data_IF_272813801600
#
_entry.id   IF_272813801600
#
_cell.length_a   1.000
_cell.length_b   1.000
_cell.length_c   1.000
_cell.angle_alpha   90.00
_cell.angle_beta   90.00
_cell.angle_gamma   90.00
#
_symmetry.space_group_name_H-M   'P 1'
#
loop_
_entity.id
_entity.type
_entity.pdbx_description
1 polymer ?
#
# COMPACT_ATOMS: atom_id res chain seq x y z
N UNK A 1 11.31 -13.49 3.28
CA UNK A 1 10.62 -12.28 4.52
C UNK A 1 9.64 -11.55 3.51
N UNK A 2 8.82 -11.19 4.44
CA UNK A 2 7.71 -9.88 4.16
C UNK A 2 8.08 -9.13 2.81
N UNK A 3 7.46 -8.64 2.51
CA UNK A 3 7.72 -7.19 0.94
C UNK A 3 6.56 -6.47 1.10
N UNK A 4 6.74 -5.50 0.75
CA UNK A 4 6.03 -4.61 1.32
C UNK A 4 6.21 -3.14 0.17
N UNK A 5 4.68 -2.96 -0.31
CA UNK A 5 4.65 -1.34 -0.98
C UNK A 5 4.36 -0.42 -0.01
N UNK A 6 5.03 0.51 -0.42
CA UNK A 6 4.51 1.62 0.30
C UNK A 6 4.18 2.71 -0.98
N UNK A 7 3.25 2.83 -0.51
CA UNK A 7 2.73 3.92 -2.50
C UNK A 7 2.43 5.54 -1.57
N UNK A 8 2.68 6.50 -2.68
CA UNK A 8 2.50 7.49 -2.09
C UNK A 8 3.64 8.00 -1.20
N UNK A 9 4.36 7.23 -0.96
CA UNK A 9 5.56 7.23 0.34
C UNK A 9 5.99 8.86 1.08
N UNK A 10 6.02 9.23 -0.33
CA UNK A 10 7.06 10.73 0.18
C UNK A 10 8.55 10.40 0.99
N UNK A 11 8.82 11.37 1.94
CA UNK A 11 9.78 11.28 2.62
C UNK A 11 9.94 9.87 3.40
N UNK A 12 9.23 8.73 3.23
CA UNK A 12 9.31 7.78 3.97
C UNK A 12 8.57 7.32 5.54
N UNK A 13 7.76 8.31 5.80
CA UNK A 13 7.40 8.29 7.02
C UNK A 13 7.12 6.91 7.56
N UNK A 14 6.03 5.69 6.62
CA UNK A 14 5.57 4.26 6.50
C UNK A 14 6.96 3.69 6.59
N UNK A 15 7.49 3.80 5.15
CA UNK A 15 8.53 2.78 4.71
C UNK A 15 9.95 2.73 5.91
N UNK A 16 10.19 3.72 6.08
CA UNK A 16 11.80 3.22 7.27
C UNK A 16 11.00 2.36 8.73
N UNK A 17 9.75 3.04 8.91
CA UNK A 17 8.93 1.86 10.09
C UNK A 17 8.76 0.68 9.70
N UNK A 18 8.41 0.54 8.42
CA UNK A 18 7.87 -0.61 7.78
C UNK A 18 9.52 -1.52 7.42
N UNK A 19 10.56 -1.04 7.21
CA UNK A 19 12.02 -1.51 6.95
C UNK A 19 12.26 -1.88 8.39
N UNK A 20 11.96 -1.77 9.37
CA UNK A 20 12.35 -2.51 10.32
C UNK A 20 12.14 -3.92 10.28
N UNK A 21 10.92 -4.26 10.10
CA UNK A 21 10.64 -5.72 9.95
C UNK A 21 10.29 -6.40 8.61
N UNK A 22 10.55 -5.48 7.60
CA UNK A 22 10.15 -6.40 5.90
C UNK A 22 11.02 -5.33 4.87
N UNK A 23 10.90 -6.32 3.88
CA UNK A 23 11.68 -5.59 2.91
C UNK A 23 10.10 -4.51 2.21
N UNK A 24 10.54 -3.20 1.71
CA UNK A 24 9.69 -2.31 1.55
C UNK A 24 10.28 -1.87 0.08
N UNK A 25 9.48 -1.44 -0.69
CA UNK A 25 9.17 -0.49 -2.05
C UNK A 25 8.34 0.12 -1.83
N UNK A 26 9.24 1.26 -2.02
CA UNK A 26 8.68 2.81 -1.80
C UNK A 26 8.23 3.29 -3.25
N UNK A 27 7.18 3.72 -3.54
CA UNK A 27 6.52 4.23 -4.79
C UNK A 27 6.23 6.22 -4.57
N UNK A 28 6.89 6.79 -5.36
CA UNK A 28 6.26 8.31 -5.08
C UNK A 28 6.56 9.03 -6.50
N UNK A 29 5.46 10.11 -6.32
CA UNK A 29 6.33 10.88 -7.91
C UNK A 29 7.17 11.89 -7.48
N UNK A 30 7.34 12.56 -6.48
CA UNK A 30 8.40 13.14 -6.19
C UNK A 30 10.12 12.67 -5.66
N UNK A 31 10.50 13.05 -6.67
CA UNK A 31 12.08 12.21 -6.94
C UNK A 31 12.74 12.88 -5.52
N UNK A 32 12.79 14.25 -5.24
CA UNK A 32 13.54 14.59 -4.25
C UNK A 32 13.08 13.97 -2.94
N UNK A 33 11.88 13.50 -2.15
CA UNK A 33 11.32 12.96 -1.28
C UNK A 33 11.83 11.69 -1.17
N UNK A 34 12.07 10.60 -2.46
CA UNK A 34 12.81 9.53 -2.59
C UNK A 34 14.03 9.05 -2.13
N UNK A 35 14.87 10.86 -2.64
CA UNK A 35 16.41 10.48 -2.44
C UNK A 35 16.18 10.60 -1.37
N UNK A 36 15.92 11.17 -0.19
CA UNK A 36 15.70 11.56 1.19
C UNK A 36 15.40 10.53 1.81
N UNK A 37 14.44 9.68 1.55
CA UNK A 37 14.20 8.04 1.90
C UNK A 37 15.56 7.48 1.70
N UNK A 38 15.68 7.05 0.67
CA UNK A 38 17.27 6.70 0.29
C UNK A 38 18.25 6.99 1.10
N UNK A 39 18.87 8.28 1.34
CA UNK A 39 19.59 8.30 1.94
C UNK A 39 19.28 8.20 3.47
N UNK A 40 18.24 8.27 3.87
CA UNK A 40 17.63 7.94 5.56
C UNK A 40 18.17 6.42 5.56
N UNK A 41 17.44 5.73 4.75
CA UNK A 41 17.34 4.28 4.81
C UNK A 41 18.98 3.52 4.78
N UNK A 42 20.02 4.06 4.34
CA UNK A 42 20.92 3.86 3.92
C UNK A 42 21.70 4.41 5.14
N UNK A 43 21.07 5.54 5.90
CA UNK A 43 22.13 5.63 7.27
C UNK A 43 21.20 5.08 8.66
N UNK A 44 20.26 4.65 8.53
CA UNK A 44 19.91 3.56 9.97
C UNK A 44 20.18 2.31 9.56
N UNK A 45 20.83 1.75 11.12
CA UNK A 45 21.04 0.86 11.46
C UNK A 45 20.15 -0.17 11.17
N UNK A 46 19.78 -1.64 11.25
CA UNK A 46 19.09 -2.88 11.22
C UNK A 46 18.14 -2.64 10.31
N UNK A 47 17.58 -1.98 9.88
CA UNK A 47 16.43 -2.19 8.58
C UNK A 47 17.11 -2.98 7.54
N UNK A 48 15.65 -3.70 6.96
CA UNK A 48 15.39 -4.61 5.88
C UNK A 48 15.69 -3.74 4.31
N UNK A 49 15.87 -4.68 3.18
CA UNK A 49 16.05 -3.70 2.13
C UNK A 49 14.87 -2.66 1.84
N UNK A 50 15.44 -1.77 1.05
CA UNK A 50 14.40 -0.23 1.36
C UNK A 50 15.22 -0.10 -0.54
N UNK A 51 13.83 -0.14 -1.59
CA UNK A 51 14.17 -0.15 -2.44
C UNK A 51 12.97 1.21 -3.27
N UNK A 52 13.68 2.46 -4.45
CA UNK A 52 12.66 3.14 -4.35
C UNK A 52 12.49 3.33 -5.78
N UNK A 53 11.05 3.70 -6.46
CA UNK A 53 10.55 3.94 -7.75
C UNK A 53 9.81 5.39 -7.62
N UNK A 54 10.48 6.06 -8.80
CA UNK A 54 9.94 7.31 -8.97
C UNK A 54 8.51 7.03 -10.04
N UNK A 55 7.43 6.89 -9.82
CA UNK A 55 6.25 6.59 -10.73
C UNK A 55 5.18 7.26 -9.95
N UNK A 56 3.91 8.10 -11.15
CA UNK A 56 3.20 8.55 -10.59
C UNK A 56 1.86 8.05 -10.91
N UNK A 57 1.46 7.44 -9.57
CA UNK A 57 0.39 6.32 -9.51
C UNK A 57 -0.97 6.77 -9.91
N UNK A 58 -0.98 8.01 -9.64
CA UNK A 58 -2.55 7.91 -10.88
C UNK A 58 -2.57 7.91 -12.22
N UNK A 59 -1.55 7.99 -13.18
CA UNK A 59 -1.18 8.15 -14.42
C UNK A 59 -0.90 6.14 -14.64
N UNK A 60 -0.12 5.58 -13.86
CA UNK A 60 0.75 4.52 -13.73
C UNK A 60 0.62 3.80 -12.63
N UNK A 61 -0.58 3.73 -12.32
CA UNK A 61 -0.47 2.24 -10.96
C UNK A 61 0.31 1.27 -11.28
N UNK A 62 1.06 0.55 -10.10
CA UNK A 62 1.46 -0.83 -10.50
C UNK A 62 0.05 -1.71 -10.70
N UNK A 63 0.35 -2.45 -11.73
CA UNK A 63 -0.84 -3.62 -12.34
C UNK A 63 -0.27 -4.73 -11.23
N UNK A 64 -1.50 -5.56 -11.47
CA UNK A 64 -1.63 -6.82 -10.29
C UNK A 64 -0.55 -7.74 -10.74
N UNK A 65 0.00 -7.85 -12.21
CA UNK A 65 1.46 -8.73 -12.45
C UNK A 65 2.64 -8.38 -11.22
N UNK A 66 2.83 -7.07 -11.08
CA UNK A 66 3.90 -6.05 -10.45
C UNK A 66 3.49 -6.60 -8.88
N UNK A 67 1.97 -6.44 -8.34
CA UNK A 67 2.00 -6.64 -6.81
C UNK A 67 1.94 -8.04 -6.83
N UNK A 68 1.78 -8.72 -7.46
CA UNK A 68 2.14 -10.23 -7.35
C UNK A 68 3.49 -10.91 -6.29
N UNK A 69 4.10 -10.33 -6.34
CA UNK A 69 5.07 -10.18 -5.73
C UNK A 69 5.31 -9.80 -4.49
N UNK A 70 4.53 -9.39 -3.61
CA UNK A 70 4.38 -8.71 -2.78
C UNK A 70 3.24 -8.92 -1.07
N UNK A 71 3.53 -9.15 -0.09
CA UNK A 71 2.53 -9.57 0.99
C UNK A 71 1.40 -8.51 1.56
N UNK A 72 1.67 -7.43 0.77
CA UNK A 72 1.15 -6.36 1.78
C UNK A 72 0.95 -5.02 0.85
N UNK A 73 0.45 -4.10 0.72
CA UNK A 73 0.57 -2.59 0.28
C UNK A 73 -0.20 -1.78 1.24
N UNK A 74 0.55 -0.59 1.52
CA UNK A 74 0.32 0.22 2.46
C UNK A 74 0.08 1.83 1.61
N UNK A 75 -1.08 2.24 1.29
CA UNK A 75 -1.07 3.28 0.43
C UNK A 75 -1.79 4.87 1.16
N UNK A 76 -0.94 5.96 1.20
CA UNK A 76 -1.54 7.40 1.88
C UNK A 76 -1.63 8.09 0.45
N UNK A 77 -2.48 8.69 -0.21
CA UNK A 77 -2.81 8.99 -1.66
C UNK A 77 -3.07 10.44 -0.57
N UNK A 78 -2.71 11.34 -2.07
CA UNK A 78 -3.29 12.79 -1.61
C UNK A 78 -4.79 13.02 -1.42
N UNK A 79 -5.42 14.00 -1.13
CA UNK A 79 -6.97 13.80 -1.09
C UNK A 79 -8.14 13.30 -1.95
N UNK A 80 -7.00 13.65 -3.23
CA UNK A 80 -8.11 12.86 -4.42
C UNK A 80 -8.07 11.34 -4.40
N UNK A 81 -7.65 10.99 -3.32
CA UNK A 81 -7.74 9.21 -3.14
C UNK A 81 -6.90 8.30 -4.28
N UNK A 82 -6.95 6.90 -4.08
CA UNK A 82 -6.05 6.65 -5.03
C UNK A 82 -6.92 5.37 -6.07
N UNK A 83 -7.70 5.72 -6.36
CA UNK A 83 -8.76 4.91 -7.19
C UNK A 83 -8.19 4.26 -8.45
N UNK A 84 -7.06 4.27 -9.18
CA UNK A 84 -6.70 3.88 -10.37
C UNK A 84 -5.97 2.79 -9.64
N UNK A 85 -5.18 3.32 -8.48
CA UNK A 85 -4.20 2.20 -7.55
C UNK A 85 -5.09 1.37 -7.14
N UNK A 86 -6.22 1.55 -6.35
CA UNK A 86 -7.43 0.45 -6.14
C UNK A 86 -7.71 -0.01 -6.97
N UNK A 87 -8.31 0.20 -8.34
CA UNK A 87 -8.40 -0.45 -9.21
C UNK A 87 -7.80 -2.00 -9.48
N UNK A 88 -6.63 -1.92 -9.17
CA UNK A 88 -5.20 -3.17 -9.63
C UNK A 88 -5.07 -3.49 -8.88
N UNK A 89 -5.44 -3.39 -7.16
CA UNK A 89 -5.12 -4.22 -5.93
C UNK A 89 -6.50 -4.68 -5.92
N UNK A 90 -7.58 -4.08 -6.38
CA UNK A 90 -9.07 -5.21 -6.37
C UNK A 90 -8.69 -6.33 -7.54
N UNK A 91 -8.20 -6.56 -8.36
CA UNK A 91 -8.12 -7.77 -9.25
C UNK A 91 -6.54 -8.21 -8.65
N UNK A 92 -5.72 -7.87 -8.11
CA UNK A 92 -4.96 -8.99 -7.42
C UNK A 92 -5.02 -9.51 -6.15
N UNK A 93 -3.87 -10.43 -6.14
CA UNK A 93 -3.65 -11.22 -4.99
C UNK A 93 -3.38 -10.55 -3.73
N UNK A 94 -2.96 -9.67 -3.85
CA UNK A 94 -2.14 -9.11 -2.31
C UNK A 94 -3.22 -9.73 -0.92
N UNK A 95 -2.59 -10.07 -0.27
CA UNK A 95 -3.12 -10.67 0.96
C UNK A 95 -3.68 -9.48 1.90
N UNK A 96 -2.86 -8.54 2.15
CA UNK A 96 -3.22 -7.27 3.07
C UNK A 96 -3.11 -5.83 2.71
N UNK A 97 -4.23 -5.27 2.36
CA UNK A 97 -4.31 -3.49 1.82
C UNK A 97 -4.63 -2.95 3.17
N UNK A 98 -3.41 -1.90 3.32
CA UNK A 98 -3.74 -0.72 4.69
C UNK A 98 -4.04 0.55 3.30
N UNK A 99 -5.20 0.95 3.52
CA UNK A 99 -5.57 2.13 3.02
C UNK A 99 -5.22 3.55 3.76
N UNK A 100 -4.46 4.07 4.14
CA UNK A 100 -4.84 5.58 4.79
C UNK A 100 -5.21 6.81 3.91
N UNK A 101 -6.37 8.02 4.56
CA UNK A 101 -6.76 8.59 3.76
C UNK A 101 -7.23 10.07 4.70
N UNK A 102 -7.03 11.07 3.72
CA UNK A 102 -7.82 12.46 4.84
C UNK A 102 -9.08 12.99 4.40
N UNK A 103 -9.55 11.82 3.16
CA UNK A 103 -10.82 12.45 2.71
C UNK A 103 -11.63 11.20 2.58
N UNK A 104 -12.81 11.51 3.91
CA UNK A 104 -13.87 10.33 3.96
C UNK A 104 -14.54 10.00 2.45
N UNK A 105 -14.79 10.61 1.39
CA UNK A 105 -15.69 10.28 0.42
C UNK A 105 -14.45 9.38 -1.02
N UNK A 106 -13.30 10.13 -1.05
CA UNK A 106 -12.55 8.80 -1.50
C UNK A 106 -12.00 7.95 -1.24
N UNK A 107 -11.91 8.24 0.09
CA UNK A 107 -11.71 6.24 1.02
C UNK A 107 -12.64 5.87 0.71
N UNK A 108 -14.60 6.18 0.78
CA UNK A 108 -15.45 4.98 1.03
C UNK A 108 -15.12 4.78 -0.63
N UNK A 109 -15.26 5.28 -1.46
CA UNK A 109 -14.77 5.00 -2.78
C UNK A 109 -13.54 4.39 -3.14
N UNK A 110 -12.60 4.16 -2.98
CA UNK A 110 -11.57 3.24 -3.38
C UNK A 110 -11.97 1.90 -2.44
N UNK A 111 -12.19 2.35 -1.32
CA UNK A 111 -13.13 0.84 -0.22
C UNK A 111 -14.03 -0.06 -1.01
N UNK A 112 -14.72 0.95 -1.44
CA UNK A 112 -15.71 0.01 -2.66
C UNK A 112 -15.43 -0.58 -3.27
N UNK A 113 -14.51 -0.10 -3.78
CA UNK A 113 -13.66 -1.19 -5.61
C UNK A 113 -12.52 -2.25 -4.74
N UNK A 114 -11.91 -2.55 -3.25
CA UNK A 114 -11.62 -3.46 -3.21
C UNK A 114 -12.05 -4.33 -2.08
N UNK A 115 -13.84 -4.10 -1.78
CA UNK A 115 -14.43 -4.86 -0.98
C UNK A 115 -14.96 -5.74 -2.33
N UNK A 116 -15.66 -4.85 -3.18
CA UNK A 116 -16.30 -5.04 -4.80
C UNK A 116 -15.07 -6.28 -5.17
N UNK A 117 -14.04 -6.01 -5.73
CA UNK A 117 -13.01 -7.15 -5.72
C UNK A 117 -12.61 -8.15 -4.90
N UNK A 118 -13.19 -8.60 -3.65
CA UNK A 118 -13.36 -9.80 -3.05
C UNK A 118 -11.96 -9.04 -1.58
N UNK A 119 -11.89 -8.06 -1.02
CA UNK A 119 -11.15 -7.15 0.08
C UNK A 119 -12.43 -7.79 1.30
N UNK A 120 -12.41 -8.15 2.20
CA UNK A 120 -12.90 -7.86 3.34
C UNK A 120 -12.54 -6.12 4.20
N UNK A 121 -13.39 -5.55 4.14
CA UNK A 121 -12.75 -4.84 5.54
C UNK A 121 -13.06 -4.57 6.75
N UNK A 122 -11.65 -5.16 7.59
CA UNK A 122 -11.46 -5.46 8.80
C UNK A 122 -12.01 -4.16 9.62
N UNK A 123 -11.35 -3.11 9.62
CA UNK A 123 -11.43 -2.06 10.66
C UNK A 123 -11.24 -1.28 9.45
N UNK A 124 -11.60 0.32 10.48
CA UNK A 124 -11.86 1.35 9.63
C UNK A 124 -11.40 1.86 11.01
N UNK A 125 -10.19 3.03 11.24
CA UNK A 125 -9.80 3.77 12.40
C UNK A 125 -9.43 5.37 12.23
N UNK A 126 -10.56 6.18 12.75
CA UNK A 126 -10.31 7.52 12.62
C UNK A 126 -9.19 7.63 13.68
N UNK A 127 -7.99 8.68 13.16
CA UNK A 127 -6.83 9.09 13.42
C UNK A 127 -7.32 11.07 13.43
N UNK A 128 -7.17 11.19 14.90
CA UNK A 128 -7.66 12.71 14.58
C UNK A 128 -5.84 13.06 15.24
N UNK A 129 -5.34 14.02 13.87
CA UNK A 129 -4.32 14.39 14.65
C UNK A 129 -3.84 15.93 14.63
N UNK A 130 -4.95 16.23 14.85
CA UNK A 130 -5.11 18.14 14.33
C UNK A 130 -6.35 18.70 15.59
N UNK A 131 -6.31 18.87 16.93
CA UNK A 131 -6.64 19.88 17.73
C UNK A 131 -7.25 20.84 17.30
N UNK A 132 -7.71 21.44 16.71
CA UNK A 132 -8.10 22.29 16.06
C UNK A 132 -8.90 22.23 14.54
N UNK A 133 -8.45 21.32 14.05
CA UNK A 133 -8.96 20.90 12.26
C UNK A 133 -10.15 19.68 12.28
N UNK A 134 -11.08 19.91 11.36
CA UNK A 134 -12.15 19.38 10.98
C UNK A 134 -11.41 17.83 10.55
N UNK A 135 -10.17 17.70 9.79
CA UNK A 135 -9.44 17.07 9.11
C UNK A 135 -9.31 15.66 10.32
N UNK A 136 -9.94 14.77 9.91
CA UNK A 136 -9.33 13.24 10.27
C UNK A 136 -9.16 12.69 9.36
N UNK A 137 -7.70 11.58 9.83
CA UNK A 137 -7.20 10.50 8.84
C UNK A 137 -7.93 9.47 8.94
N UNK A 138 -7.73 8.45 8.38
CA UNK A 138 -8.77 7.43 8.36
C UNK A 138 -7.86 6.60 7.80
N UNK A 139 -7.93 4.97 8.17
CA UNK A 139 -7.04 4.11 8.34
C UNK A 139 -7.63 3.05 8.31
N UNK A 140 -8.09 2.72 6.87
CA UNK A 140 -8.57 1.17 6.54
C UNK A 140 -7.84 -0.33 6.59
N UNK A 141 -8.00 -1.31 7.45
CA UNK A 141 -7.68 -2.73 6.80
C UNK A 141 -8.40 -3.55 6.01
N UNK A 142 -7.62 -3.79 4.99
CA UNK A 142 -8.61 -4.42 3.74
C UNK A 142 -7.54 -6.04 3.95
N UNK A 143 -8.40 -7.69 3.96
CA UNK A 143 -8.03 -8.37 4.06
C UNK A 143 -8.52 -9.63 2.77
N UNK A 144 -7.40 -9.90 2.16
CA UNK A 144 -8.10 -10.93 1.23
C UNK A 144 -7.64 -12.46 1.89
N UNK A 145 -8.87 -13.11 2.06
CA UNK A 145 -9.17 -14.91 1.90
C UNK A 145 -8.27 -15.17 1.07
N UNK A 146 -7.42 -15.80 1.53
CA UNK A 146 -6.05 -16.87 0.76
C UNK A 146 -7.06 -17.56 -0.58
N UNK A 147 -6.59 -17.39 -1.75
CA UNK A 147 -7.17 -18.35 -2.27
C UNK A 147 -6.69 -19.78 -2.08
N UNK A 148 -7.51 -20.94 -2.06
CA UNK A 148 -7.09 -22.29 -1.99
C UNK A 148 -6.02 -22.26 -3.59
N UNK A 149 -4.64 -22.43 -3.50
CA UNK A 149 -4.44 -22.61 -4.38
C UNK A 149 -4.49 -24.30 -5.17
N UNK A 150 -5.51 -24.04 -6.25
CA UNK A 150 -6.04 -25.64 -6.84
C UNK A 150 -4.53 -26.17 -7.13
N UNK A 151 -4.60 -26.72 -5.82
CA UNK A 151 -3.46 -28.30 -6.44
C UNK A 151 -3.50 -28.79 -8.03
N UNK A 152 -2.84 -28.38 -8.54
CA UNK A 152 -2.34 -28.79 -10.06
C UNK A 152 -2.37 -30.24 -10.07
N UNK A 153 -3.61 -31.25 -10.39
CA UNK A 153 -3.22 -32.48 -10.24
C UNK A 153 -2.30 -32.58 -11.09
N UNK A 154 -1.05 -33.50 -10.44
CA UNK A 154 -0.40 -34.35 -11.70
C UNK A 154 -0.92 -35.44 -11.91
N UNK A 155 -1.82 -35.29 -13.10
CA UNK A 155 -1.81 -35.72 -14.00
C UNK A 155 -0.78 -37.05 -14.26
N UNK A 156 -0.42 -37.90 -13.66
CA UNK A 156 0.14 -38.81 -13.64
C UNK A 156 0.36 -39.78 -15.25
N UNK A 157 1.07 -39.81 -15.84
CA UNK A 157 1.23 -40.57 -17.31
C UNK A 157 2.45 -40.72 -17.43
#
# INVERSE_FOLDING_TARGET
GLRIVDGYGGVGTFALRLAATAEVHAVEHDGAALAALSRAARNTHGLKRVTTETRDLFRRPLQRAELAAFDAVVFDPPRAGAEAQAQELAASDVPLVIGVSCNAQTFARDAKLLVDGGYALERVTPVDQFRHSPHVELVGVFRRAARKRAKKGLLSR
#
